data_IF_063934599794
#
_entry.id   IF_063934599794
#
_cell.length_a   1.000
_cell.length_b   1.000
_cell.length_c   1.000
_cell.angle_alpha   90.00
_cell.angle_beta   90.00
_cell.angle_gamma   90.00
#
_symmetry.space_group_name_H-M   'P 1'
#
loop_
_entity.id
_entity.type
_entity.pdbx_description
1 polymer ?
#
# COMPACT_ATOMS: atom_id res chain seq x y z
N UNK A 1 -4.50 -20.93 20.49
CA UNK A 1 -2.81 -21.58 20.59
C UNK A 1 -2.56 -20.16 19.98
N UNK A 2 -1.92 -19.49 20.93
CA UNK A 2 -0.48 -17.94 20.88
C UNK A 2 0.13 -18.22 20.12
N UNK A 3 0.22 -17.93 18.53
CA UNK A 3 1.75 -17.79 17.57
C UNK A 3 2.72 -16.91 18.54
N UNK A 4 3.97 -17.67 18.72
CA UNK A 4 5.21 -17.07 19.25
C UNK A 4 5.21 -16.14 18.54
N UNK A 5 6.13 -15.01 18.87
CA UNK A 5 6.74 -13.67 18.03
C UNK A 5 7.70 -14.33 17.09
N UNK A 6 8.46 -15.36 17.53
CA UNK A 6 9.45 -15.63 16.64
C UNK A 6 8.85 -16.49 15.48
N UNK A 7 7.65 -16.93 14.98
CA UNK A 7 7.22 -17.50 14.15
C UNK A 7 6.74 -16.60 13.27
N UNK A 8 6.27 -15.57 14.21
CA UNK A 8 5.44 -14.06 13.16
C UNK A 8 6.91 -13.72 12.61
N UNK A 9 7.64 -13.62 12.96
CA UNK A 9 8.67 -13.19 12.75
C UNK A 9 9.36 -13.85 10.57
N UNK A 10 9.02 -14.94 10.88
CA UNK A 10 9.52 -15.70 9.66
C UNK A 10 8.78 -15.50 9.31
N UNK A 11 7.20 -15.37 9.05
CA UNK A 11 6.21 -15.33 8.13
C UNK A 11 6.08 -14.15 7.45
N UNK A 12 6.82 -13.03 8.66
CA UNK A 12 6.89 -11.56 8.29
C UNK A 12 7.65 -11.11 6.91
N UNK A 13 9.34 -11.90 7.17
CA UNK A 13 10.43 -12.03 6.08
C UNK A 13 9.82 -12.35 4.42
N UNK A 14 8.77 -13.35 4.49
CA UNK A 14 8.56 -13.76 3.34
C UNK A 14 7.32 -12.76 2.57
N UNK A 15 6.99 -11.88 3.51
CA UNK A 15 5.88 -10.86 2.46
C UNK A 15 6.23 -9.27 2.77
N UNK A 16 7.24 -8.82 3.63
CA UNK A 16 7.94 -7.66 3.50
C UNK A 16 9.28 -7.59 2.76
N UNK A 17 9.35 -6.49 2.47
CA UNK A 17 10.88 -6.26 2.18
C UNK A 17 11.88 -6.69 3.28
N UNK A 18 13.05 -6.10 3.47
CA UNK A 18 14.75 -6.27 4.48
C UNK A 18 14.34 -5.66 4.83
N UNK A 19 14.15 -4.09 4.19
CA UNK A 19 14.09 -2.99 5.49
C UNK A 19 12.94 -2.95 6.76
N UNK A 20 11.45 -3.12 5.92
CA UNK A 20 10.42 -3.58 6.68
C UNK A 20 10.35 -4.64 7.22
N UNK A 21 11.41 -5.69 7.07
CA UNK A 21 11.07 -6.51 8.05
C UNK A 21 12.16 -6.34 9.09
N UNK A 22 13.41 -5.49 9.10
CA UNK A 22 14.52 -5.18 10.02
C UNK A 22 13.75 -4.82 11.30
N UNK A 23 13.08 -3.54 10.49
CA UNK A 23 12.34 -2.71 11.21
C UNK A 23 11.00 -3.46 12.34
N UNK A 24 10.38 -3.84 11.25
CA UNK A 24 9.05 -5.27 12.04
C UNK A 24 9.80 -5.89 13.33
N UNK A 25 10.69 -6.50 12.80
CA UNK A 25 11.48 -7.66 14.24
C UNK A 25 12.06 -6.55 15.41
N UNK A 26 12.15 -5.59 15.06
CA UNK A 26 13.09 -4.53 16.32
C UNK A 26 11.92 -3.87 16.72
N UNK A 27 10.76 -3.79 16.50
CA UNK A 27 9.41 -3.34 16.99
C UNK A 27 8.52 -4.25 17.26
N UNK A 28 8.21 -5.34 16.99
CA UNK A 28 7.70 -7.03 17.94
C UNK A 28 8.72 -7.06 19.09
N UNK A 29 10.42 -6.85 18.95
CA UNK A 29 11.11 -7.03 20.16
C UNK A 29 10.48 -6.65 21.42
N UNK A 30 10.63 -4.88 20.65
CA UNK A 30 10.52 -4.28 21.75
C UNK A 30 9.01 -4.00 22.20
N UNK A 31 8.12 -4.34 21.81
CA UNK A 31 6.74 -4.24 22.10
C UNK A 31 6.57 -5.56 22.95
N UNK A 32 7.15 -6.85 22.69
CA UNK A 32 7.17 -8.02 23.07
C UNK A 32 7.31 -7.76 24.35
N UNK A 33 8.63 -6.94 24.59
CA UNK A 33 9.17 -7.22 26.03
C UNK A 33 8.61 -6.04 26.85
N UNK A 34 7.08 -4.88 26.51
CA UNK A 34 6.64 -3.98 27.26
C UNK A 34 5.05 -4.59 27.46
N UNK A 35 4.39 -4.90 26.46
CA UNK A 35 3.08 -5.26 25.96
C UNK A 35 2.52 -6.36 25.48
N UNK A 36 3.04 -7.81 25.99
CA UNK A 36 2.97 -9.23 25.27
C UNK A 36 1.07 -9.56 24.62
N UNK A 37 0.30 -8.18 25.27
CA UNK A 37 -1.23 -8.46 24.82
C UNK A 37 -1.45 -7.86 23.02
N UNK A 38 -0.26 -6.77 23.21
CA UNK A 38 -0.25 -5.76 21.89
C UNK A 38 0.37 -6.37 21.16
N UNK A 39 1.88 -7.30 21.07
CA UNK A 39 2.63 -7.98 20.63
C UNK A 39 1.34 -9.30 20.38
N UNK A 40 0.88 -10.23 20.78
CA UNK A 40 -0.12 -10.92 20.19
C UNK A 40 -1.06 -10.38 18.95
N UNK A 41 -1.58 -9.20 19.13
CA UNK A 41 -2.42 -8.68 17.79
C UNK A 41 -1.62 -8.15 17.04
N UNK A 42 -0.57 -8.17 16.51
CA UNK A 42 0.82 -7.83 15.84
C UNK A 42 0.75 -9.01 15.24
N UNK A 43 1.10 -10.32 16.11
CA UNK A 43 1.40 -11.29 15.47
C UNK A 43 0.25 -12.08 14.70
N UNK A 44 -0.49 -11.75 15.13
CA UNK A 44 -1.92 -12.16 14.19
C UNK A 44 -2.01 -11.49 13.06
N UNK A 45 -1.71 -10.02 13.20
CA UNK A 45 -1.82 -9.31 11.59
C UNK A 45 -0.79 -9.64 11.00
N UNK A 46 0.38 -9.75 11.48
CA UNK A 46 1.62 -10.82 10.08
C UNK A 46 0.94 -12.07 9.46
N UNK A 47 0.26 -12.80 10.26
CA UNK A 47 -0.53 -13.68 9.66
C UNK A 47 -1.53 -13.45 8.63
N UNK A 48 -2.08 -12.47 8.71
CA UNK A 48 -2.83 -12.10 7.95
C UNK A 48 -2.84 -11.18 6.84
N UNK A 49 -1.51 -10.76 6.63
CA UNK A 49 -1.16 -10.09 6.21
C UNK A 49 -0.38 -11.14 4.86
N UNK A 50 0.80 -11.95 5.34
CA UNK A 50 1.18 -13.16 5.07
C UNK A 50 0.06 -14.16 3.95
N UNK A 51 -1.29 -14.35 4.54
CA UNK A 51 -2.19 -15.00 3.91
C UNK A 51 -2.71 -14.14 2.31
N UNK A 52 -2.91 -12.71 3.28
CA UNK A 52 -3.37 -11.81 1.66
C UNK A 52 -2.16 -12.25 0.90
N UNK A 53 -1.09 -11.76 1.16
CA UNK A 53 0.53 -12.36 0.12
C UNK A 53 0.03 -13.09 -0.78
N UNK A 54 -0.30 -14.56 -0.06
CA UNK A 54 -0.04 -16.11 -0.57
C UNK A 54 -1.13 -15.80 -1.67
N UNK A 55 -2.27 -15.31 -1.07
CA UNK A 55 -3.71 -15.16 -2.21
C UNK A 55 -3.62 -14.43 -3.22
N UNK A 56 -2.42 -13.31 -3.38
CA UNK A 56 -2.09 -12.36 -4.19
C UNK A 56 -1.06 -13.24 -5.36
N UNK A 57 0.19 -13.88 -4.65
CA UNK A 57 0.83 -14.64 -5.42
C UNK A 57 0.61 -16.10 -6.21
N UNK A 58 -0.49 -16.20 -5.86
CA UNK A 58 -0.88 -17.71 -6.81
C UNK A 58 -1.64 -17.12 -7.97
N UNK A 59 -2.33 -15.89 -8.09
CA UNK A 59 -2.85 -15.08 -8.99
C UNK A 59 -1.49 -15.10 -10.29
N UNK A 60 -1.64 -15.46 -11.35
CA UNK A 60 -1.05 -15.34 -12.62
C UNK A 60 -0.50 -13.61 -13.01
N UNK A 61 0.53 -13.62 -13.58
CA UNK A 61 0.81 -11.93 -13.60
C UNK A 61 0.08 -11.68 -14.77
N UNK A 62 -0.58 -10.33 -14.84
CA UNK A 62 -1.63 -9.57 -15.53
C UNK A 62 -0.72 -9.62 -17.05
N UNK A 63 0.63 -9.46 -17.10
CA UNK A 63 1.47 -9.07 -18.44
C UNK A 63 1.76 -10.53 -19.21
N UNK A 64 1.89 -11.20 -18.05
CA UNK A 64 1.78 -12.69 -18.91
C UNK A 64 0.44 -12.94 -20.30
N UNK A 65 0.66 -13.24 -21.47
CA UNK A 65 -1.16 -13.70 -22.47
C UNK A 65 -1.46 -14.92 -21.69
N UNK A 66 -2.93 -15.38 -21.79
CA UNK A 66 -3.81 -16.08 -21.50
C UNK A 66 -4.81 -16.46 -22.51
N UNK A 67 -5.91 -17.20 -22.63
CA UNK A 67 -6.62 -16.99 -23.13
C UNK A 67 -8.10 -17.60 -22.06
N UNK A 68 -9.02 -17.25 -22.53
CA UNK A 68 -10.41 -17.72 -21.69
C UNK A 68 -11.60 -17.52 -22.85
N UNK A 69 -12.53 -18.58 -22.50
CA UNK A 69 -13.29 -19.13 -23.63
C UNK A 69 -12.98 -18.53 -25.46
N UNK A 70 -11.80 -18.80 -25.68
CA UNK A 70 -11.41 -18.64 -26.91
C UNK A 70 -10.75 -16.87 -26.89
N UNK A 71 -11.25 -16.62 -25.92
CA UNK A 71 -10.41 -14.72 -26.66
C UNK A 71 -8.90 -14.83 -26.15
N UNK A 72 -8.60 -14.27 -26.56
CA UNK A 72 -6.46 -13.97 -26.35
C UNK A 72 -6.70 -12.58 -24.91
N UNK A 73 -6.39 -12.95 -24.12
CA UNK A 73 -6.35 -11.98 -23.13
C UNK A 73 -4.53 -11.76 -23.38
N UNK A 74 -3.96 -10.36 -23.03
CA UNK A 74 -2.83 -10.17 -23.38
C UNK A 74 -2.87 -8.72 -22.31
N UNK A 75 -1.48 -7.80 -22.09
CA UNK A 75 -1.29 -6.78 -22.05
C UNK A 75 -1.93 -5.75 -22.39
N UNK A 76 -2.01 -5.46 -23.94
CA UNK A 76 -2.34 -4.77 -24.60
C UNK A 76 -4.15 -4.94 -24.32
N UNK A 77 -4.74 -6.10 -24.54
CA UNK A 77 -5.81 -6.27 -24.76
C UNK A 77 -6.88 -5.17 -23.25
N UNK A 78 -5.93 -6.22 -22.02
CA UNK A 78 -6.15 -5.57 -20.79
C UNK A 78 -6.20 -4.01 -20.78
N UNK A 79 -5.17 -3.11 -20.87
CA UNK A 79 -4.83 -1.72 -21.07
C UNK A 79 -5.88 -1.33 -22.41
N UNK A 80 -5.96 -1.60 -23.15
CA UNK A 80 -7.95 -1.60 -24.27
C UNK A 80 -8.93 -1.31 -23.04
N UNK A 81 -9.07 -2.94 -22.31
CA UNK A 81 -10.19 -2.81 -21.43
C UNK A 81 -10.13 -1.25 -20.55
N UNK A 82 -9.11 -1.33 -19.68
CA UNK A 82 -9.26 -0.43 -18.60
C UNK A 82 -9.68 0.77 -19.30
N UNK A 83 -8.83 0.93 -20.35
CA UNK A 83 -9.34 2.38 -21.29
C UNK A 83 -11.02 2.30 -21.37
N UNK A 84 -11.54 1.75 -21.88
CA UNK A 84 -13.25 1.33 -21.56
C UNK A 84 -14.35 1.33 -20.86
N UNK A 85 -13.36 1.54 -19.70
CA UNK A 85 -14.13 1.31 -18.41
C UNK A 85 -15.06 2.61 -17.89
N UNK A 86 -16.61 2.40 -17.59
CA UNK A 86 -17.39 3.13 -17.18
C UNK A 86 -17.44 3.36 -15.65
N UNK A 87 -18.33 4.65 -15.52
CA UNK A 87 -18.42 4.47 -13.70
C UNK A 87 -19.32 3.33 -12.90
N UNK A 88 -20.33 2.79 -13.84
CA UNK A 88 -21.05 2.24 -12.95
C UNK A 88 -20.91 0.76 -12.87
N UNK A 89 -20.03 -0.01 -13.73
CA UNK A 89 -19.72 -1.13 -13.74
C UNK A 89 -17.55 -1.59 -13.56
N UNK A 90 -17.31 0.10 -13.73
CA UNK A 90 -15.75 -0.40 -13.72
C UNK A 90 -14.87 -0.67 -12.67
N UNK A 91 -15.43 -0.92 -11.60
CA UNK A 91 -14.62 -2.01 -10.40
C UNK A 91 -15.02 -3.42 -10.61
N UNK A 92 -16.51 -3.79 -11.17
CA UNK A 92 -17.09 -4.65 -11.64
C UNK A 92 -15.97 -6.23 -12.51
N UNK A 93 -15.38 -4.83 -13.71
CA UNK A 93 -14.69 -5.09 -14.61
C UNK A 93 -13.10 -5.02 -14.87
N UNK A 94 -12.34 -5.04 -13.37
CA UNK A 94 -10.84 -5.40 -12.87
C UNK A 94 -10.79 -6.79 -12.63
N UNK A 95 -9.67 -7.39 -12.78
CA UNK A 95 -9.34 -8.49 -12.93
C UNK A 95 -9.08 -8.86 -11.63
N UNK A 96 -9.34 -9.89 -11.07
CA UNK A 96 -9.21 -10.12 -9.65
C UNK A 96 -8.20 -9.92 -8.97
N UNK A 97 -6.62 -10.29 -9.42
CA UNK A 97 -5.61 -9.41 -9.43
C UNK A 97 -5.34 -8.05 -8.93
N UNK A 98 -6.36 -7.12 -9.43
CA UNK A 98 -6.38 -6.02 -9.05
C UNK A 98 -7.05 -5.73 -7.51
N UNK A 99 -8.07 -6.30 -7.34
CA UNK A 99 -8.87 -6.40 -5.83
C UNK A 99 -8.25 -7.28 -4.69
N UNK A 100 -7.07 -8.26 -5.43
CA UNK A 100 -6.36 -8.95 -4.32
C UNK A 100 -4.95 -7.86 -4.19
N UNK A 101 -4.22 -7.30 -4.79
CA UNK A 101 -3.52 -6.13 -4.59
C UNK A 101 -3.97 -5.10 -4.31
N UNK A 102 -5.38 -4.36 -4.00
CA UNK A 102 -5.65 -3.78 -3.34
C UNK A 102 -5.96 -3.81 -1.63
N UNK A 103 -6.63 -5.49 -1.52
CA UNK A 103 -6.84 -6.26 -0.23
C UNK A 103 -5.28 -6.38 0.45
N UNK A 104 -4.24 -6.90 -0.37
CA UNK A 104 -2.85 -6.55 0.33
C UNK A 104 -2.82 -5.34 1.08
N UNK A 105 -2.61 -3.99 -0.20
CA UNK A 105 -2.29 -2.61 0.47
C UNK A 105 -2.73 -2.52 1.48
N UNK A 106 -4.51 -2.66 2.07
CA UNK A 106 -4.98 -2.09 2.77
C UNK A 106 -4.61 -3.22 3.79
N UNK A 107 -4.26 -3.96 4.11
CA UNK A 107 -3.90 -4.97 5.65
C UNK A 107 -2.65 -5.17 5.73
N UNK A 108 -1.40 -4.19 4.60
CA UNK A 108 -0.35 -3.55 5.27
C UNK A 108 -0.44 -2.25 5.55
N UNK A 109 -1.26 -1.43 5.28
CA UNK A 109 -1.45 -0.35 5.63
C UNK A 109 -2.37 -0.58 7.32
N UNK A 110 -2.93 -1.34 7.29
CA UNK A 110 -3.38 -1.57 8.81
C UNK A 110 -2.33 -2.39 9.40
N UNK A 111 -1.79 -3.34 8.99
CA UNK A 111 -0.65 -3.76 10.05
C UNK A 111 0.48 -3.00 10.43
N UNK A 112 0.74 -1.55 9.91
CA UNK A 112 1.69 -0.86 9.92
C UNK A 112 1.36 0.04 10.94
N UNK A 113 -0.13 0.48 10.63
CA UNK A 113 -0.99 1.56 11.61
C UNK A 113 -0.85 0.83 13.19
N UNK A 114 -1.33 -0.80 12.95
CA UNK A 114 -0.82 -1.50 14.20
C UNK A 114 0.38 -1.24 14.68
N UNK A 115 1.96 -1.17 14.43
CA UNK A 115 3.14 -1.31 14.76
C UNK A 115 3.09 0.08 15.34
N UNK A 116 2.97 1.44 14.31
CA UNK A 116 2.94 2.56 14.57
C UNK A 116 2.01 3.18 16.22
N UNK A 117 1.15 2.53 16.44
CA UNK A 117 0.49 2.47 17.20
C UNK A 117 0.99 2.22 18.52
N UNK A 118 1.46 0.49 18.63
CA UNK A 118 1.91 0.24 19.99
C UNK A 118 3.21 0.20 19.98
N UNK A 119 4.16 0.95 19.08
CA UNK A 119 5.83 1.29 19.26
C UNK A 119 5.32 3.11 19.63
N UNK A 120 4.28 3.65 19.77
CA UNK A 120 4.11 5.00 20.12
C UNK A 120 3.59 4.93 21.15
N UNK A 121 2.94 4.05 21.37
CA UNK A 121 2.30 3.80 23.40
C UNK A 121 3.64 3.27 23.95
N UNK A 122 4.69 2.81 23.99
CA UNK A 122 6.25 2.22 24.81
C UNK A 122 7.22 2.89 24.25
N UNK A 123 7.29 4.08 23.29
CA UNK A 123 8.47 5.07 23.02
C UNK A 123 8.86 6.23 24.15
N UNK A 124 9.56 6.19 25.15
CA UNK A 124 10.02 6.96 26.20
C UNK A 124 11.62 7.54 25.46
N UNK A 125 12.33 6.53 24.87
CA UNK A 125 13.93 6.37 24.24
C UNK A 125 14.35 6.80 22.74
N UNK A 126 15.24 7.61 22.46
CA UNK A 126 15.41 8.21 20.94
C UNK A 126 15.40 7.10 20.29
N UNK A 127 16.13 6.11 20.41
CA UNK A 127 16.11 4.90 19.89
C UNK A 127 14.61 4.48 18.88
N UNK A 128 13.60 3.93 19.91
CA UNK A 128 12.36 4.17 19.81
C UNK A 128 11.30 4.94 18.83
N UNK A 129 12.06 6.08 19.52
CA UNK A 129 11.58 7.57 18.99
C UNK A 129 11.97 6.98 17.08
N UNK A 130 12.88 6.96 16.58
CA UNK A 130 13.48 6.71 15.11
C UNK A 130 12.80 5.70 14.83
N UNK A 131 12.72 4.27 15.36
CA UNK A 131 11.81 3.00 14.92
C UNK A 131 10.19 3.20 14.27
N UNK A 132 9.95 4.76 15.43
CA UNK A 132 8.64 4.80 15.31
C UNK A 132 8.75 5.72 14.10
N UNK A 133 9.58 6.95 13.56
CA UNK A 133 9.51 7.54 12.13
C UNK A 133 9.63 6.76 11.28
N UNK A 134 10.30 5.51 11.37
CA UNK A 134 10.82 5.18 9.91
C UNK A 134 9.73 4.01 9.51
N UNK A 135 8.38 3.68 11.07
CA UNK A 135 7.39 2.78 10.36
C UNK A 135 6.56 3.86 10.03
N UNK A 136 6.48 5.25 9.95
CA UNK A 136 5.23 6.02 10.02
C UNK A 136 5.85 6.05 8.50
N UNK A 137 6.94 6.30 7.86
CA UNK A 137 7.48 6.07 6.25
C UNK A 137 7.00 5.68 5.82
N UNK A 138 7.67 3.97 6.22
CA UNK A 138 6.94 2.85 5.62
C UNK A 138 5.33 2.66 5.54
N UNK A 139 4.40 3.59 6.63
CA UNK A 139 2.81 3.42 6.85
C UNK A 139 2.74 4.35 5.30
N UNK A 140 2.77 5.73 5.14
CA UNK A 140 2.94 6.85 4.42
C UNK A 140 3.20 6.54 2.91
N UNK A 141 4.63 5.46 2.72
CA UNK A 141 4.96 5.02 1.18
C UNK A 141 3.99 4.07 0.79
N UNK A 142 2.96 2.99 1.90
CA UNK A 142 2.03 2.33 1.91
C UNK A 142 0.62 3.08 1.13
N UNK A 143 0.39 4.06 2.08
CA UNK A 143 -1.29 4.69 1.56
C UNK A 143 -0.85 5.51 0.07
N UNK A 144 0.43 6.27 0.03
CA UNK A 144 0.50 6.68 -1.10
C UNK A 144 0.45 6.00 -2.48
N UNK A 145 1.26 4.68 -2.64
CA UNK A 145 0.86 3.86 -3.66
C UNK A 145 -0.90 3.56 -4.03
N UNK A 146 -1.47 3.35 -2.51
CA UNK A 146 -2.80 3.34 -2.71
C UNK A 146 -3.60 4.41 -2.98
N UNK A 147 -2.93 5.46 -2.63
CA UNK A 147 -3.84 6.76 -3.40
C UNK A 147 -3.42 6.85 -4.86
N UNK A 148 -2.22 6.63 -5.18
CA UNK A 148 -1.69 6.92 -6.63
C UNK A 148 -2.67 5.21 -7.96
N UNK A 149 -2.98 4.72 -7.08
CA UNK A 149 -3.89 3.32 -7.77
C UNK A 149 -5.34 4.13 -8.15
N UNK A 150 -5.79 4.91 -6.87
CA UNK A 150 -7.00 5.32 -6.73
C UNK A 150 -7.08 6.47 -7.72
N UNK A 151 -6.07 7.28 -8.18
CA UNK A 151 -5.76 8.34 -8.83
C UNK A 151 -5.38 7.94 -10.43
N UNK A 152 -5.13 6.68 -10.60
CA UNK A 152 -4.96 6.33 -11.52
C UNK A 152 -5.87 5.76 -12.20
N UNK A 153 -7.17 4.65 -11.40
CA UNK A 153 -8.50 4.79 -11.63
C UNK A 153 -9.39 6.03 -12.27
N UNK A 154 -9.21 6.55 -11.31
CA UNK A 154 -10.09 8.27 -11.91
C UNK A 154 -9.66 8.52 -12.81
N UNK A 155 -8.17 8.59 -13.53
CA UNK A 155 -7.99 9.46 -14.64
C UNK A 155 -8.41 8.14 -15.52
N UNK A 156 -8.95 6.88 -15.97
CA UNK A 156 -9.47 6.31 -16.67
C UNK A 156 -11.13 6.58 -17.19
N UNK A 157 -11.10 7.06 -15.85
CA UNK A 157 -13.01 7.39 -15.63
C UNK A 157 -13.05 8.70 -16.21
N UNK A 158 -12.45 9.77 -16.44
CA UNK A 158 -12.01 10.95 -16.76
C UNK A 158 -12.18 10.91 -18.14
N UNK A 159 -13.19 12.40 -18.74
CA UNK A 159 -13.72 12.13 -20.61
C UNK A 159 -12.41 12.74 -21.18
N UNK A 160 -12.22 14.02 -20.46
CA UNK A 160 -11.19 15.21 -20.74
C UNK A 160 -9.75 14.70 -20.82
N UNK A 161 -9.36 13.29 -20.58
CA UNK A 161 -7.90 12.64 -20.13
C UNK A 161 -7.62 11.84 -21.28
N UNK A 162 -6.80 12.61 -22.02
CA UNK A 162 -5.73 12.18 -23.34
C UNK A 162 -6.02 10.27 -23.55
N UNK A 163 -6.66 9.54 -24.45
CA UNK A 163 -6.57 8.29 -24.52
C UNK A 163 -4.83 7.76 -24.44
N UNK A 164 -3.22 8.64 -24.47
CA UNK A 164 -2.15 7.99 -24.51
C UNK A 164 -2.54 7.77 -23.06
N UNK A 165 -3.12 9.39 -22.41
CA UNK A 165 -2.94 9.48 -20.78
C UNK A 165 -3.17 8.65 -20.21
N UNK A 166 -4.59 7.75 -20.26
CA UNK A 166 -5.19 6.79 -19.86
C UNK A 166 -4.42 5.36 -20.09
N UNK A 167 -3.42 4.96 -21.25
CA UNK A 167 -2.82 3.88 -21.54
C UNK A 167 -1.53 4.21 -20.62
N UNK A 168 -1.25 5.08 -20.43
CA UNK A 168 -0.15 4.78 -19.37
C UNK A 168 -0.76 4.75 -17.94
N UNK A 169 -1.70 5.74 -17.52
CA UNK A 169 -2.35 5.33 -16.46
C UNK A 169 -2.73 3.42 -15.75
N UNK A 170 -3.13 2.76 -17.08
CA UNK A 170 -3.85 1.74 -17.29
C UNK A 170 -2.25 0.71 -16.82
N UNK A 171 -1.17 1.00 -17.62
CA UNK A 171 0.05 0.24 -17.72
C UNK A 171 0.63 0.38 -16.41
N UNK A 172 0.58 1.77 -15.88
CA UNK A 172 0.76 1.83 -14.22
C UNK A 172 -0.12 0.88 -13.18
N UNK A 173 -1.29 0.91 -13.45
CA UNK A 173 -1.67 -0.04 -12.68
C UNK A 173 -1.71 -1.33 -12.86
N UNK A 174 -1.02 -1.86 -13.90
CA UNK A 174 -0.59 -3.52 -14.30
C UNK A 174 0.61 -3.54 -13.52
N UNK A 175 0.88 -2.72 -13.29
CA UNK A 175 2.33 -3.00 -12.89
C UNK A 175 2.34 -2.86 -11.19
N UNK A 176 1.16 -2.30 -10.50
CA UNK A 176 0.89 -1.76 -9.09
C UNK A 176 0.24 -3.15 -8.67
N UNK A 177 -0.59 -3.71 -9.84
CA UNK A 177 -1.28 -4.57 -9.43
C UNK A 177 -0.52 -6.42 -9.48
N UNK A 178 0.53 -6.00 -10.08
CA UNK A 178 1.16 -7.37 -10.46
C UNK A 178 2.37 -7.48 -9.15
N UNK A 179 2.96 -6.12 -8.39
CA UNK A 179 3.59 -6.11 -7.43
C UNK A 179 3.57 -5.78 -6.35
N UNK A 180 3.06 -6.25 -4.85
CA UNK A 180 2.91 -6.61 -3.86
C UNK A 180 4.22 -5.51 -3.05
N UNK A 181 5.17 -5.49 -3.67
CA UNK A 181 6.37 -4.73 -2.92
C UNK A 181 6.35 -3.38 -3.19
N UNK A 182 6.13 -3.11 -4.48
CA UNK A 182 5.79 -1.73 -4.64
C UNK A 182 5.62 -0.08 -4.47
N UNK A 183 6.75 0.60 -3.92
CA UNK A 183 6.76 1.58 -3.50
C UNK A 183 6.04 2.78 -4.17
N UNK A 184 5.55 3.80 -3.76
CA UNK A 184 4.95 4.91 -4.56
C UNK A 184 6.58 5.89 -5.16
N UNK A 185 7.51 5.77 -4.43
CA UNK A 185 8.71 6.34 -5.21
C UNK A 185 9.40 5.51 -6.12
N UNK A 186 9.26 3.97 -6.30
CA UNK A 186 9.53 2.93 -7.80
C UNK A 186 8.77 4.09 -8.69
N UNK A 187 7.14 4.06 -8.68
CA UNK A 187 6.79 4.50 -10.25
C UNK A 187 6.08 5.72 -10.39
N UNK A 188 5.98 6.71 -9.00
CA UNK A 188 5.86 7.60 -9.04
C UNK A 188 6.36 8.83 -8.15
N UNK A 189 8.13 9.12 -8.33
CA UNK A 189 8.25 10.04 -7.05
C UNK A 189 7.95 10.84 -7.37
N UNK A 190 7.46 12.27 -8.22
CA UNK A 190 6.90 13.42 -8.25
C UNK A 190 5.54 13.01 -7.80
N UNK A 191 4.56 12.54 -7.48
CA UNK A 191 3.67 12.17 -6.55
C UNK A 191 3.81 12.81 -5.28
N UNK A 192 4.87 11.71 -4.69
CA UNK A 192 5.66 11.52 -3.34
C UNK A 192 5.96 12.66 -3.11
N UNK A 193 6.83 13.27 -4.21
CA UNK A 193 7.48 14.41 -3.42
C UNK A 193 6.38 15.54 -3.38
N UNK A 194 5.02 15.69 -4.03
CA UNK A 194 4.15 16.57 -3.80
C UNK A 194 3.34 16.04 -3.05
N UNK A 195 3.13 14.91 -2.27
CA UNK A 195 2.09 15.11 -1.28
C UNK A 195 3.21 15.06 0.46
N UNK A 196 4.68 14.61 0.19
CA UNK A 196 4.92 14.91 1.24
C UNK A 196 5.26 16.47 1.42
N UNK A 197 5.09 17.52 0.43
CA UNK A 197 5.30 18.82 0.36
C UNK A 197 4.13 19.47 1.01
N UNK A 198 2.95 18.79 0.33
CA UNK A 198 1.73 19.02 1.17
C UNK A 198 1.79 18.83 2.27
N UNK A 199 2.16 17.54 3.40
CA UNK A 199 2.49 17.14 4.84
C UNK A 199 3.36 18.41 5.69
N UNK A 200 4.52 18.87 4.89
CA UNK A 200 4.59 19.92 5.49
C UNK A 200 4.83 21.05 5.76
N UNK A 201 3.60 21.49 4.81
CA UNK A 201 2.60 22.98 4.49
C UNK A 201 1.86 22.77 5.59
N UNK A 202 2.25 23.22 6.80
CA UNK A 202 1.36 23.44 8.41
C UNK A 202 0.62 24.67 7.55
N UNK A 203 -0.55 24.89 7.51
CA UNK A 203 -0.85 25.94 7.14
C UNK A 203 -1.34 26.67 8.19
N UNK A 204 -0.52 27.76 8.21
CA UNK A 204 -0.51 28.31 9.31
C UNK A 204 -1.83 29.67 9.44
N UNK A 205 -2.83 28.92 9.91
CA UNK A 205 -4.40 29.50 9.86
C UNK A 205 -4.25 30.72 10.35
N UNK A 206 -3.36 31.57 10.49
CA UNK A 206 -2.97 32.75 11.86
C UNK A 206 -2.71 34.03 11.35
N UNK A 207 -2.93 34.60 9.61
CA UNK A 207 -3.23 35.71 9.49
C UNK A 207 -4.13 36.11 8.41
N UNK A 208 -5.87 35.69 9.40
CA UNK A 208 -7.03 36.76 9.15
C UNK A 208 -7.48 36.78 9.86
N UNK A 209 -6.75 37.54 10.72
CA UNK A 209 -7.42 38.21 12.37
C UNK A 209 -7.12 39.97 12.34
N UNK A 210 -7.95 40.58 11.54
CA UNK A 210 -7.77 42.26 12.10
C UNK A 210 -7.03 43.36 11.10
N UNK A 211 -7.66 43.26 10.13
CA UNK A 211 -7.55 44.54 9.20
C UNK A 211 -9.12 44.87 8.85
N UNK A 212 -9.52 45.82 9.79
CA UNK A 212 -10.77 46.22 10.09
C UNK A 212 -10.49 47.58 9.67
N UNK A 213 -10.72 48.15 8.81
CA UNK A 213 -10.64 49.84 8.73
C UNK A 213 -11.72 50.50 9.93
#
# INVERSE_FOLDING_TARGET
>A
MAMSAATAIDIGARVLDRHESELVDQAMTAVSARSPADASILAAMITELAATSELLDRQRPLRRPTALGGEARDEQTLIEHLCTLDGLSGDLALPLKATLSRTYLLTKINFLRGFVKATGAICDMPHCVRMNHDLREELAQSIYTLLAEELFLALLRKPDVTRRTKQRAADQLITIWDDAALEIDDFAPLLESAWHARNRINAAYGTLLGTTE
#
